data_IF_662530556133
#
_entry.id   IF_662530556133
#
_cell.length_a   1.000
_cell.length_b   1.000
_cell.length_c   1.000
_cell.angle_alpha   90.00
_cell.angle_beta   90.00
_cell.angle_gamma   90.00
#
_symmetry.space_group_name_H-M   'P 1'
#
loop_
_entity.id
_entity.type
_entity.pdbx_description
1 polymer ?
#
# COMPACT_ATOMS: atom_id res chain seq x y z
N UNK A 1 -13.69 -23.75 78.00
CA UNK A 1 -13.87 -24.67 76.37
C UNK A 1 -14.70 -22.86 76.12
N UNK A 2 -13.77 -22.37 75.33
CA UNK A 2 -15.12 -21.31 74.21
C UNK A 2 -13.91 -20.63 73.30
N UNK A 3 -13.78 -21.06 72.49
CA UNK A 3 -13.64 -20.72 71.07
C UNK A 3 -14.20 -19.47 70.48
N UNK A 4 -13.50 -18.08 69.89
CA UNK A 4 -14.44 -17.24 69.32
C UNK A 4 -14.04 -17.07 67.77
N UNK A 5 -14.88 -17.44 66.92
CA UNK A 5 -14.12 -17.63 65.51
C UNK A 5 -14.31 -15.90 65.28
N UNK A 6 -13.41 -16.42 64.06
CA UNK A 6 -12.44 -15.16 62.97
C UNK A 6 -13.35 -14.36 62.31
N UNK A 7 -13.24 -13.11 62.76
CA UNK A 7 -13.79 -11.86 61.95
C UNK A 7 -12.86 -11.63 60.84
N UNK A 8 -11.59 -12.07 60.35
CA UNK A 8 -10.48 -11.57 60.01
C UNK A 8 -11.12 -12.02 58.24
N UNK A 9 -11.55 -12.68 58.11
CA UNK A 9 -12.12 -12.85 56.67
C UNK A 9 -13.13 -12.14 55.62
N UNK A 10 -13.29 -11.14 56.48
CA UNK A 10 -14.62 -10.01 55.58
C UNK A 10 -13.98 -8.83 55.76
N UNK A 11 -12.91 -8.62 55.78
CA UNK A 11 -12.19 -7.15 55.45
C UNK A 11 -11.32 -7.12 54.22
N UNK A 12 -11.11 -8.89 54.10
CA UNK A 12 -10.27 -8.59 52.68
C UNK A 12 -10.91 -8.79 51.17
N UNK A 13 -11.77 -8.43 51.11
CA UNK A 13 -13.00 -8.83 50.01
C UNK A 13 -13.13 -7.29 49.82
N UNK A 14 -13.18 -6.29 50.55
CA UNK A 14 -13.43 -4.88 49.73
C UNK A 14 -12.21 -4.20 49.80
N UNK A 15 -10.82 -4.40 49.91
CA UNK A 15 -9.76 -3.75 49.53
C UNK A 15 -9.76 -4.29 48.08
N UNK A 16 -10.06 -5.74 47.52
CA UNK A 16 -9.33 -5.51 46.43
C UNK A 16 -10.40 -5.42 44.91
N UNK A 17 -11.68 -4.78 45.33
CA UNK A 17 -12.19 -4.21 44.26
C UNK A 17 -11.82 -2.48 44.05
N UNK A 18 -11.37 -1.96 44.91
CA UNK A 18 -11.40 -0.49 45.08
C UNK A 18 -9.87 -0.26 44.36
N UNK A 19 -8.65 -1.95 44.35
CA UNK A 19 -7.49 -1.19 43.59
C UNK A 19 -8.05 -1.64 41.82
N UNK A 20 -9.06 -2.23 41.65
CA UNK A 20 -9.51 -2.98 40.60
C UNK A 20 -10.12 -1.62 39.03
N UNK A 21 -10.54 -0.85 40.52
CA UNK A 21 -11.58 0.43 39.64
C UNK A 21 -10.75 1.75 39.09
N UNK A 22 -9.44 1.79 39.97
CA UNK A 22 -8.42 2.59 39.71
C UNK A 22 -7.43 2.35 38.84
N UNK A 23 -7.45 1.16 38.03
CA UNK A 23 -6.77 0.63 37.07
C UNK A 23 -7.13 1.15 35.31
N UNK A 24 -8.31 1.58 35.12
CA UNK A 24 -9.08 1.42 34.17
C UNK A 24 -9.15 3.23 33.44
N UNK A 25 -8.33 3.71 34.36
CA UNK A 25 -8.84 5.56 33.60
C UNK A 25 -7.48 5.71 32.88
N UNK A 26 -6.76 4.94 32.54
CA UNK A 26 -5.01 5.07 32.14
C UNK A 26 -4.98 5.55 30.60
N UNK A 27 -6.32 5.76 29.67
CA UNK A 27 -6.05 6.04 28.25
C UNK A 27 -6.00 7.32 27.88
N UNK A 28 -6.58 8.66 29.02
CA UNK A 28 -6.63 9.62 28.20
C UNK A 28 -5.72 10.81 28.13
N UNK A 29 -4.43 10.82 28.77
CA UNK A 29 -3.47 11.73 29.37
C UNK A 29 -2.49 11.65 28.33
N UNK A 30 -2.69 11.14 27.49
CA UNK A 30 -1.75 11.09 25.98
C UNK A 30 -2.02 11.93 25.13
N UNK A 31 -1.61 13.59 25.64
CA UNK A 31 -0.99 14.28 24.66
C UNK A 31 -0.34 14.18 24.47
N UNK A 32 0.02 13.28 23.38
CA UNK A 32 1.34 12.53 22.34
C UNK A 32 1.20 13.73 21.26
N UNK A 33 2.27 14.03 20.29
CA UNK A 33 2.51 14.85 19.25
C UNK A 33 1.07 14.51 18.72
N UNK A 34 0.14 15.37 18.08
CA UNK A 34 -0.93 14.92 16.72
C UNK A 34 0.15 14.47 15.69
N UNK A 35 0.00 13.76 15.34
CA UNK A 35 0.16 12.61 14.08
C UNK A 35 0.29 13.98 12.66
N UNK A 36 1.18 14.02 12.20
CA UNK A 36 1.47 14.90 10.91
C UNK A 36 1.71 13.51 10.25
N UNK A 37 0.66 14.06 8.87
CA UNK A 37 0.57 13.08 7.89
C UNK A 37 2.34 14.38 7.08
N UNK A 38 3.10 13.53 6.76
CA UNK A 38 4.03 14.13 5.79
C UNK A 38 3.64 14.53 4.76
N UNK A 39 4.04 15.87 3.87
CA UNK A 39 3.48 15.71 2.80
C UNK A 39 3.96 15.34 1.84
N UNK A 40 3.17 14.90 0.63
CA UNK A 40 3.91 14.05 -0.23
C UNK A 40 4.88 14.45 -1.05
N UNK A 41 5.90 14.30 -1.24
CA UNK A 41 7.28 15.02 -2.35
C UNK A 41 6.72 14.52 -3.78
N UNK A 42 6.55 14.86 -4.77
CA UNK A 42 6.42 14.66 -5.79
C UNK A 42 7.95 13.93 -6.40
N UNK A 43 7.76 12.88 -7.54
CA UNK A 43 9.02 13.10 -7.72
C UNK A 43 9.73 14.47 -8.64
N UNK A 44 11.01 14.64 -8.92
CA UNK A 44 11.41 15.68 -9.33
C UNK A 44 11.67 15.36 -10.69
N UNK A 45 10.77 16.56 -11.74
CA UNK A 45 10.93 15.95 -13.32
C UNK A 45 12.60 16.02 -13.78
N UNK A 46 12.84 14.50 -14.31
CA UNK A 46 14.45 14.66 -14.67
C UNK A 46 14.76 15.49 -15.56
N UNK A 47 16.38 16.02 -15.63
CA UNK A 47 16.63 16.73 -16.59
C UNK A 47 16.21 16.64 -18.21
N UNK A 48 16.79 15.22 -18.53
CA UNK A 48 16.92 14.19 -19.85
C UNK A 48 15.95 13.38 -19.40
N UNK A 49 14.85 13.04 -20.51
CA UNK A 49 13.62 12.06 -20.48
C UNK A 49 14.41 10.69 -20.48
N UNK A 50 14.19 9.94 -19.58
CA UNK A 50 14.69 8.39 -19.65
C UNK A 50 14.30 7.79 -21.22
N UNK A 51 15.33 6.63 -20.92
CA UNK A 51 14.78 5.81 -22.36
C UNK A 51 14.28 4.42 -22.33
N UNK A 52 13.84 3.93 -22.73
CA UNK A 52 13.41 2.49 -22.51
C UNK A 52 14.56 1.53 -22.84
N UNK A 53 14.80 0.27 -21.75
CA UNK A 53 15.66 -0.50 -22.69
C UNK A 53 15.18 -1.76 -22.71
N UNK A 54 15.44 -2.32 -23.94
CA UNK A 54 14.07 -3.51 -23.71
C UNK A 54 15.00 -5.10 -23.43
N UNK A 55 15.95 -4.82 -23.16
CA UNK A 55 17.28 -5.83 -22.49
C UNK A 55 17.70 -5.53 -21.50
N UNK A 56 17.17 -4.73 -20.45
CA UNK A 56 17.48 -4.19 -19.12
C UNK A 56 16.47 -4.94 -18.41
N UNK A 57 16.73 -4.67 -17.09
CA UNK A 57 16.70 -5.48 -15.89
C UNK A 57 15.06 -4.04 -15.68
N UNK A 58 14.19 -4.67 -14.75
CA UNK A 58 13.58 -3.68 -13.61
C UNK A 58 14.24 -2.47 -13.44
N UNK A 59 15.41 -2.69 -13.02
CA UNK A 59 16.15 -1.31 -12.41
C UNK A 59 16.45 -0.64 -13.17
N UNK A 60 16.79 -1.21 -14.43
CA UNK A 60 17.30 0.45 -15.34
C UNK A 60 15.65 0.48 -16.14
N UNK A 61 15.25 0.20 -16.22
CA UNK A 61 13.85 0.77 -16.44
C UNK A 61 13.16 1.08 -15.78
N UNK A 62 13.39 1.45 -14.56
CA UNK A 62 12.85 2.18 -13.42
C UNK A 62 12.22 3.49 -13.77
N UNK A 63 13.61 4.24 -14.14
CA UNK A 63 13.48 5.99 -14.37
C UNK A 63 12.16 5.96 -15.61
N UNK A 64 12.75 5.11 -16.52
CA UNK A 64 11.34 5.48 -17.70
C UNK A 64 9.89 4.68 -17.44
N UNK A 65 9.82 3.64 -16.70
CA UNK A 65 8.27 3.28 -16.33
C UNK A 65 7.83 4.50 -15.41
N UNK A 66 8.59 4.95 -14.34
CA UNK A 66 8.46 6.14 -13.10
C UNK A 66 8.01 7.53 -14.11
N UNK A 67 8.04 7.43 -15.54
CA UNK A 67 8.03 8.73 -16.27
C UNK A 67 6.78 8.28 -16.83
N UNK A 68 6.73 7.37 -17.46
CA UNK A 68 5.29 6.95 -18.42
C UNK A 68 3.98 6.87 -17.22
N UNK A 69 4.12 6.32 -15.95
CA UNK A 69 3.06 6.79 -14.77
C UNK A 69 3.33 8.20 -14.79
N UNK A 70 4.13 8.93 -14.72
CA UNK A 70 3.86 10.44 -14.59
C UNK A 70 3.49 11.15 -15.70
N UNK A 71 3.59 11.06 -16.68
CA UNK A 71 2.98 11.17 -17.61
C UNK A 71 1.68 10.83 -17.79
N UNK A 72 0.93 10.01 -17.41
CA UNK A 72 -0.36 9.89 -17.35
C UNK A 72 -0.97 10.16 -16.02
N UNK A 73 -0.03 10.64 -14.98
CA UNK A 73 -0.29 11.31 -14.02
C UNK A 73 -1.28 12.71 -14.08
N UNK A 74 -0.38 13.39 -14.90
CA UNK A 74 -0.53 14.71 -15.42
C UNK A 74 -1.62 14.89 -16.03
N UNK A 75 -2.26 13.68 -16.92
CA UNK A 75 -3.28 13.55 -17.80
C UNK A 75 -4.66 13.60 -17.29
N UNK A 76 -5.79 13.85 -18.39
CA UNK A 76 -6.92 13.77 -17.65
C UNK A 76 -7.74 12.48 -17.74
N UNK A 77 -6.74 11.42 -18.38
CA UNK A 77 -7.19 10.14 -18.41
C UNK A 77 -7.96 9.31 -16.96
N UNK A 78 -8.68 8.71 -17.50
CA UNK A 78 -9.23 8.02 -15.61
C UNK A 78 -8.56 7.10 -15.00
N UNK A 79 -8.45 6.94 -13.81
CA UNK A 79 -7.28 6.35 -12.53
C UNK A 79 -7.99 5.14 -12.77
N UNK A 80 -7.90 4.64 -13.79
CA UNK A 80 -8.49 2.94 -13.88
C UNK A 80 -7.67 2.00 -14.64
N UNK A 81 -7.69 0.73 -14.21
CA UNK A 81 -6.81 -0.47 -14.45
C UNK A 81 -6.37 -0.38 -15.97
N UNK A 82 -7.08 -0.57 -17.14
CA UNK A 82 -7.65 -0.97 -18.28
C UNK A 82 -6.58 0.28 -19.18
N UNK A 83 -7.31 1.78 -18.72
CA UNK A 83 -6.08 2.72 -19.38
C UNK A 83 -4.44 3.10 -18.90
N UNK A 84 -4.63 2.69 -17.60
CA UNK A 84 -3.21 2.52 -17.25
C UNK A 84 -2.30 1.47 -17.47
N UNK A 85 -2.74 0.33 -17.74
CA UNK A 85 -1.91 -1.11 -18.39
C UNK A 85 -1.91 -0.60 -19.71
N UNK A 86 -3.15 0.20 -20.89
CA UNK A 86 -2.45 0.71 -22.07
C UNK A 86 -1.64 1.58 -22.33
N UNK A 87 -1.76 2.64 -21.74
CA UNK A 87 -0.31 3.45 -21.14
C UNK A 87 1.11 2.81 -20.90
N UNK A 88 1.04 2.17 -19.92
CA UNK A 88 2.38 1.44 -20.31
C UNK A 88 2.55 0.22 -21.29
N UNK A 89 1.61 -0.29 -22.01
CA UNK A 89 1.71 -0.98 -23.14
C UNK A 89 2.39 -0.21 -23.83
N UNK A 90 1.43 0.77 -24.33
CA UNK A 90 2.05 1.75 -25.21
C UNK A 90 3.28 2.16 -25.72
N UNK A 91 3.63 2.29 -24.37
CA UNK A 91 5.32 3.12 -24.36
C UNK A 91 6.57 1.73 -24.03
N UNK A 92 6.13 0.62 -24.74
CA UNK A 92 6.71 -0.52 -25.04
C UNK A 92 6.80 -1.68 -24.31
N UNK A 93 6.15 -1.58 -22.67
CA UNK A 93 6.37 -2.66 -21.61
C UNK A 93 5.47 -4.17 -22.43
N UNK A 94 5.57 -5.03 -22.33
CA UNK A 94 4.80 -6.62 -22.58
C UNK A 94 3.91 -6.28 -21.78
N UNK A 95 2.82 -6.31 -22.15
CA UNK A 95 1.14 -6.39 -21.57
C UNK A 95 1.18 -7.74 -21.14
N UNK A 96 1.56 -9.03 -21.47
CA UNK A 96 1.40 -10.23 -21.10
C UNK A 96 2.24 -10.92 -19.86
N UNK A 97 3.05 -9.34 -19.46
CA UNK A 97 4.06 -9.36 -18.40
C UNK A 97 3.56 -8.68 -16.75
N UNK A 98 2.26 -7.75 -17.71
CA UNK A 98 1.62 -6.88 -16.75
C UNK A 98 1.14 -7.32 -15.75
N UNK A 99 0.24 -6.53 -14.53
CA UNK A 99 -0.72 -7.44 -13.77
C UNK A 99 -1.52 -6.29 -13.25
N UNK A 100 -2.74 -5.61 -12.96
CA UNK A 100 -3.42 -4.52 -12.77
C UNK A 100 -4.49 -5.12 -11.16
N UNK A 101 -4.34 -4.20 -10.30
CA UNK A 101 -5.71 -3.94 -9.34
C UNK A 101 -6.72 -4.16 -9.78
N UNK A 102 -7.73 -4.21 -9.31
CA UNK A 102 -9.15 -4.15 -9.34
C UNK A 102 -9.56 -2.82 -9.64
N UNK A 103 -10.73 -2.45 -10.10
CA UNK A 103 -10.96 -0.77 -10.41
C UNK A 103 -12.00 -0.40 -8.93
N UNK A 104 -12.59 -1.43 -8.04
CA UNK A 104 -13.44 -1.33 -7.64
C UNK A 104 -13.39 -2.40 -6.36
N UNK A 105 -13.60 -1.94 -5.34
CA UNK A 105 -13.33 -2.86 -4.08
C UNK A 105 -14.44 -4.01 -3.78
N UNK A 106 -14.61 -4.77 -2.77
CA UNK A 106 -15.83 -6.34 -3.26
C UNK A 106 -17.05 -5.25 -2.33
N UNK A 107 -16.64 -3.86 -1.79
CA UNK A 107 -18.12 -3.48 -1.43
C UNK A 107 -18.90 -2.24 -2.17
N UNK A 108 -18.29 -2.19 -3.85
CA UNK A 108 -18.66 -1.49 -5.12
C UNK A 108 -18.34 -0.18 -4.69
N UNK A 109 -17.19 -0.23 -4.18
CA UNK A 109 -16.46 1.29 -4.07
C UNK A 109 -15.48 1.88 -5.37
N UNK A 110 -15.07 2.45 -6.19
CA UNK A 110 -14.03 2.97 -6.56
C UNK A 110 -12.70 3.25 -5.77
N UNK A 111 -11.58 2.35 -6.35
CA UNK A 111 -10.21 2.26 -5.80
C UNK A 111 -9.77 3.48 -5.32
N UNK A 112 -9.43 3.57 -4.79
CA UNK A 112 -8.94 4.84 -3.93
C UNK A 112 -7.01 5.27 -4.47
N UNK A 113 -6.91 3.94 -4.94
CA UNK A 113 -5.48 4.11 -5.79
C UNK A 113 -5.72 2.21 -6.81
N UNK A 114 -4.57 2.78 -8.07
CA UNK A 114 -5.06 1.77 -9.15
C UNK A 114 -3.30 1.23 -8.91
N UNK A 115 -2.89 0.09 -8.90
CA UNK A 115 -1.69 -0.76 -8.72
C UNK A 115 -1.44 -1.04 -10.17
N UNK A 116 -0.51 -1.52 -10.59
CA UNK A 116 0.05 -1.97 -11.93
C UNK A 116 1.74 -2.40 -12.06
N UNK A 117 1.62 -3.61 -12.32
CA UNK A 117 3.04 -3.80 -12.76
C UNK A 117 3.16 -4.09 -13.50
N UNK A 118 4.73 -4.68 -13.76
CA UNK A 118 5.61 -4.98 -15.17
C UNK A 118 6.31 -6.02 -14.64
N UNK A 119 6.33 -7.62 -15.06
CA UNK A 119 7.47 -7.96 -14.65
C UNK A 119 8.35 -8.41 -15.74
N UNK A 120 10.08 -8.01 -15.09
CA UNK A 120 10.98 -8.45 -16.14
C UNK A 120 11.93 -8.86 -15.30
N UNK A 121 12.30 -10.21 -16.36
CA UNK A 121 12.90 -11.68 -15.63
C UNK A 121 12.47 -11.86 -14.00
N UNK A 122 13.52 -12.31 -13.13
CA UNK A 122 12.93 -12.52 -11.29
C UNK A 122 12.30 -11.23 -10.71
N UNK A 123 12.33 -9.37 -11.72
CA UNK A 123 12.16 -8.67 -10.92
C UNK A 123 10.85 -7.95 -11.35
N UNK A 124 9.95 -6.93 -10.49
CA UNK A 124 9.00 -6.31 -10.94
C UNK A 124 9.38 -5.07 -11.04
N UNK A 125 8.72 -4.27 -12.02
CA UNK A 125 8.20 -2.78 -11.70
C UNK A 125 6.60 -2.57 -11.19
N UNK A 126 6.83 -1.77 -10.18
CA UNK A 126 5.68 -1.78 -9.49
C UNK A 126 5.45 -0.34 -9.59
N UNK A 127 3.83 0.05 -9.95
CA UNK A 127 3.61 1.42 -10.24
C UNK A 127 2.14 1.79 -9.30
N UNK A 128 2.21 2.61 -8.83
CA UNK A 128 0.21 3.08 -8.26
C UNK A 128 0.28 4.54 -8.69
N UNK A 129 -1.38 4.24 -8.90
CA UNK A 129 -1.84 5.81 -9.17
C UNK A 129 -2.76 6.20 -8.34
N UNK A 130 -2.39 7.13 -7.32
CA UNK A 130 -3.82 7.42 -6.65
C UNK A 130 -5.42 8.10 -7.71
N UNK A 131 -6.12 7.93 -7.25
CA UNK A 131 -7.27 8.23 -7.63
C UNK A 131 -7.77 10.09 -7.22
N UNK A 132 -7.61 10.29 -6.32
CA UNK A 132 -7.46 11.58 -5.59
C UNK A 132 -6.08 12.46 -5.61
N UNK A 133 -5.84 13.37 -6.14
CA UNK A 133 -4.93 14.57 -5.93
C UNK A 133 -3.60 13.96 -7.78
N UNK A 134 -4.41 12.73 -7.75
CA UNK A 134 -3.28 11.90 -9.25
C UNK A 134 -2.06 11.97 -8.29
N UNK A 135 -1.89 11.71 -7.41
CA UNK A 135 -0.38 11.19 -6.80
C UNK A 135 0.11 9.62 -7.32
N UNK A 136 1.42 9.44 -7.77
CA UNK A 136 1.94 8.37 -8.12
C UNK A 136 3.34 7.91 -7.82
N UNK A 137 3.51 6.69 -7.81
CA UNK A 137 4.61 6.15 -7.36
C UNK A 137 4.96 5.00 -8.14
N UNK A 138 6.67 4.84 -8.27
CA UNK A 138 6.82 3.49 -8.72
C UNK A 138 8.06 2.94 -8.13
N UNK A 139 8.39 1.80 -8.33
CA UNK A 139 9.75 1.15 -7.38
C UNK A 139 9.93 0.20 -7.82
N UNK A 140 11.06 -0.41 -8.11
CA UNK A 140 11.68 -1.71 -8.93
C UNK A 140 12.04 -2.82 -7.47
N UNK A 141 11.26 -4.07 -7.44
CA UNK A 141 11.19 -5.02 -6.37
C UNK A 141 11.33 -6.44 -7.13
N UNK A 142 12.25 -7.58 -6.50
CA UNK A 142 12.19 -8.96 -6.58
C UNK A 142 10.45 -9.14 -6.66
N UNK A 143 10.50 -10.07 -8.03
CA UNK A 143 9.38 -11.06 -7.80
C UNK A 143 9.26 -12.03 -6.26
N UNK A 144 7.86 -12.24 -5.65
CA UNK A 144 7.36 -12.85 -4.57
C UNK A 144 6.93 -14.46 -5.49
N UNK A 145 6.43 -15.00 -3.99
CA UNK A 145 6.42 -16.85 -4.63
C UNK A 145 7.26 -17.89 -4.66
N UNK A 146 6.99 -18.87 -4.70
CA UNK A 146 7.78 -20.26 -5.09
C UNK A 146 8.81 -19.67 -6.15
N UNK A 147 7.71 -19.35 -7.31
CA UNK A 147 8.02 -19.45 -9.04
C UNK A 147 8.54 -18.20 -9.17
N UNK A 148 9.10 -17.18 -8.40
CA UNK A 148 9.47 -15.80 -8.18
C UNK A 148 9.09 -15.07 -9.73
N UNK A 149 7.46 -14.99 -9.52
CA UNK A 149 6.73 -14.72 -11.13
C UNK A 149 5.35 -14.02 -9.99
N UNK A 150 5.34 -13.42 -9.65
CA UNK A 150 4.28 -12.66 -8.72
C UNK A 150 4.94 -11.23 -8.01
N UNK A 151 3.86 -10.41 -8.53
CA UNK A 151 4.60 -8.89 -8.63
C UNK A 151 3.53 -7.70 -7.84
N UNK A 152 2.16 -8.19 -7.77
CA UNK A 152 1.11 -7.63 -6.80
C UNK A 152 0.61 -9.08 -6.12
N UNK A 153 0.58 -8.47 -4.84
CA UNK A 153 0.10 -9.13 -3.65
C UNK A 153 -1.54 -9.15 -3.63
N UNK A 154 -2.57 -10.71 -3.67
CA UNK A 154 -3.60 -10.88 -4.14
C UNK A 154 -4.30 -11.15 -5.44
N UNK A 155 -5.68 -11.45 -5.35
CA UNK A 155 -6.14 -11.13 -6.82
C UNK A 155 -5.92 -9.87 -7.43
N UNK A 156 -5.25 -10.23 -8.89
CA UNK A 156 -5.71 -8.94 -9.70
C UNK A 156 -6.57 -8.83 -10.52
N UNK A 157 -6.60 -7.76 -11.20
CA UNK A 157 -7.64 -7.93 -12.31
C UNK A 157 -6.99 -8.73 -13.67
N UNK A 158 -8.11 -10.03 -14.54
CA UNK A 158 -7.59 -10.59 -15.58
C UNK A 158 -7.35 -9.16 -16.76
N UNK A 159 -6.46 -9.68 -17.40
CA UNK A 159 -5.89 -8.53 -18.59
C UNK A 159 -6.24 -9.22 -20.10
N UNK A 160 -7.67 -8.95 -20.49
CA UNK A 160 -8.46 -9.58 -21.44
C UNK A 160 -8.63 -9.00 -22.30
N UNK A 161 -8.41 -7.54 -22.73
CA UNK A 161 -8.53 -7.02 -23.73
C UNK A 161 -7.58 -6.54 -24.95
#
# INVERSE_FOLDING_TARGET
MRGRPSNIRRAAASGAIALMLTSLTGCFLLEGPSPRTPERTAPVEPETAPEFMPDGSATDNLPYFTEVLRQYSAGDGPVEGQPIVNAVAESGFDKSAMSVSFDESKTGYAADSIFVSVRIGPDCLLGQIAAEGRGFAAEAEPAIGPDQDVCLIGETRPIDW
#
